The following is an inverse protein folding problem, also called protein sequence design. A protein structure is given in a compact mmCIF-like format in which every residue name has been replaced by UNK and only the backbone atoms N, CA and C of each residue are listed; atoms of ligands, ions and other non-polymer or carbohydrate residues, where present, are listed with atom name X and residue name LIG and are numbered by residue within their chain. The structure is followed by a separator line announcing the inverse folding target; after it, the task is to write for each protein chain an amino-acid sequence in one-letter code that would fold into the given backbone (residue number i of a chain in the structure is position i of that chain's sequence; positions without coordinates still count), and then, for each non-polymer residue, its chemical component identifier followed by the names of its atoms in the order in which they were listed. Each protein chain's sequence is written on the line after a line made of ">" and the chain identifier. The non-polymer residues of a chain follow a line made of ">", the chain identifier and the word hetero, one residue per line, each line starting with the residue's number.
data_IF_991904036339
#
_entry.id   IF_991904036339
#
_cell.length_a   1.000
_cell.length_b   1.000
_cell.length_c   1.000
_cell.angle_alpha   90.00
_cell.angle_beta   90.00
_cell.angle_gamma   90.00
#
_symmetry.space_group_name_H-M   'P 1'
#
loop_
_entity.id
_entity.type
_entity.pdbx_description
1 polymer ?
#
# COMPACT_ATOMS: atom_id res chain seq x y z
N UNK A 1 -1.13 46.96 -50.75
CA UNK A 1 -0.26 47.02 -49.53
C UNK A 1 0.41 45.69 -49.51
N UNK A 2 1.30 45.30 -50.02
CA UNK A 2 2.59 45.61 -50.03
C UNK A 2 3.26 45.09 -48.35
N UNK A 3 3.89 44.20 -47.94
CA UNK A 3 4.97 42.75 -48.65
C UNK A 3 4.94 41.82 -47.99
N UNK A 4 5.43 40.87 -47.91
CA UNK A 4 6.21 40.05 -48.99
C UNK A 4 7.78 40.54 -48.74
N UNK A 5 8.37 39.07 -48.87
CA UNK A 5 9.85 39.19 -49.15
C UNK A 5 10.71 39.26 -47.36
N UNK A 6 11.90 38.33 -47.51
CA UNK A 6 12.49 37.23 -48.34
C UNK A 6 13.22 36.22 -47.09
N UNK A 7 13.72 35.15 -47.64
CA UNK A 7 15.21 34.89 -48.12
C UNK A 7 15.63 34.25 -46.82
N UNK A 8 16.27 32.87 -46.70
CA UNK A 8 17.19 32.78 -46.84
C UNK A 8 16.94 31.08 -47.42
N UNK A 9 17.42 30.24 -48.37
CA UNK A 9 17.87 29.40 -49.04
C UNK A 9 18.64 28.23 -48.69
N UNK A 10 18.50 26.73 -48.20
CA UNK A 10 19.07 25.78 -48.65
C UNK A 10 20.80 25.76 -48.82
N UNK A 11 21.08 24.70 -49.56
CA UNK A 11 21.47 23.58 -49.00
C UNK A 11 22.15 22.74 -49.02
N UNK A 12 22.31 21.11 -48.69
CA UNK A 12 23.36 20.06 -49.15
C UNK A 12 24.24 19.45 -47.84
N UNK A 13 24.85 18.50 -47.54
CA UNK A 13 25.38 17.51 -48.35
C UNK A 13 25.50 16.25 -47.15
N UNK A 14 25.18 15.01 -47.61
CA UNK A 14 25.64 13.98 -47.14
C UNK A 14 27.02 13.44 -47.34
N UNK A 15 27.65 12.13 -47.07
CA UNK A 15 28.49 11.74 -46.28
C UNK A 15 29.74 11.26 -46.28
N UNK A 16 30.54 10.49 -45.29
CA UNK A 16 31.69 9.45 -46.15
C UNK A 16 32.69 9.82 -44.54
N UNK A 17 33.46 8.51 -44.20
CA UNK A 17 34.52 7.82 -44.05
C UNK A 17 34.61 7.20 -42.64
N UNK A 18 34.40 6.74 -42.05
CA UNK A 18 36.08 5.10 -42.65
C UNK A 18 37.07 5.05 -41.83
N UNK A 19 37.59 4.35 -40.84
CA UNK A 19 38.60 3.30 -40.86
C UNK A 19 40.11 4.16 -40.15
N UNK A 20 40.97 3.26 -39.73
CA UNK A 20 41.36 2.12 -39.26
C UNK A 20 41.52 1.50 -38.17
N UNK A 21 41.29 0.32 -38.17
CA UNK A 21 41.65 -0.99 -37.35
C UNK A 21 42.92 -1.45 -36.59
N UNK A 22 43.36 -2.04 -35.58
CA UNK A 22 44.54 -2.75 -35.44
C UNK A 22 44.44 -3.89 -35.62
N UNK A 23 45.80 -4.54 -36.44
CA UNK A 23 45.83 -5.87 -36.75
C UNK A 23 45.67 -6.91 -35.83
N UNK A 24 45.15 -7.65 -37.10
CA UNK A 24 45.45 -9.12 -36.68
C UNK A 24 46.82 -9.63 -37.18
N UNK A 25 47.60 -10.47 -36.43
CA UNK A 25 48.49 -11.38 -36.80
C UNK A 25 48.72 -12.94 -36.17
N UNK A 26 47.68 -13.86 -36.12
CA UNK A 26 47.88 -15.77 -35.75
C UNK A 26 49.53 -15.91 -36.59
N UNK A 27 50.20 -16.97 -35.47
CA UNK A 27 50.17 -17.98 -35.48
C UNK A 27 51.06 -18.82 -34.43
N UNK A 28 50.31 -19.71 -34.95
CA UNK A 28 50.95 -21.56 -33.82
C UNK A 28 52.62 -21.96 -34.05
N UNK A 29 52.78 -22.11 -33.06
CA UNK A 29 54.22 -23.36 -32.64
C UNK A 29 54.12 -23.94 -31.23
N UNK A 30 53.64 -24.65 -30.80
CA UNK A 30 53.65 -26.32 -30.40
C UNK A 30 54.70 -26.51 -30.40
N UNK A 31 54.99 -27.83 -29.65
CA UNK A 31 55.96 -28.63 -29.06
C UNK A 31 56.19 -28.59 -27.23
N UNK A 32 54.98 -29.40 -26.32
CA UNK A 32 55.84 -30.63 -26.11
C UNK A 32 56.88 -31.26 -25.87
N UNK A 33 57.21 -31.76 -24.60
CA UNK A 33 58.55 -32.21 -23.99
C UNK A 33 58.56 -32.73 -23.06
N UNK A 34 58.09 -33.58 -22.19
CA UNK A 34 58.29 -34.17 -21.24
C UNK A 34 59.65 -35.31 -21.18
N UNK A 35 60.28 -35.03 -19.94
CA UNK A 35 60.63 -36.69 -19.27
C UNK A 35 62.46 -36.79 -19.51
N UNK A 36 63.13 -37.17 -18.06
CA UNK A 36 64.00 -38.41 -18.07
C UNK A 36 65.91 -37.83 -18.24
N UNK A 37 66.48 -38.28 -17.45
CA UNK A 37 66.79 -39.21 -16.63
C UNK A 37 68.55 -38.80 -16.13
N UNK A 38 69.17 -39.33 -15.60
CA UNK A 38 70.67 -39.83 -14.98
C UNK A 38 71.76 -39.06 -15.51
N UNK A 39 72.63 -38.74 -14.56
CA UNK A 39 73.17 -39.62 -13.65
C UNK A 39 74.82 -39.19 -13.03
N UNK A 40 75.44 -39.16 -12.10
CA UNK A 40 76.73 -38.62 -11.40
C UNK A 40 76.87 -38.21 -10.44
N UNK A 41 77.30 -38.49 -8.75
CA UNK A 41 78.11 -39.83 -8.40
C UNK A 41 79.04 -39.29 -8.51
N UNK A 42 79.87 -39.63 -6.87
CA UNK A 42 81.13 -39.28 -6.40
C UNK A 42 81.59 -38.24 -5.43
N UNK A 43 81.95 -37.90 -4.27
CA UNK A 43 82.60 -38.66 -3.46
C UNK A 43 83.03 -38.65 -2.47
N UNK A 44 82.37 -39.15 -0.98
CA UNK A 44 82.93 -39.19 0.34
C UNK A 44 83.72 -38.55 1.58
N UNK A 45 84.72 -39.14 2.50
CA UNK A 45 84.33 -40.14 3.15
C UNK A 45 83.84 -39.75 4.92
N UNK A 46 83.24 -40.76 5.71
CA UNK A 46 83.66 -41.30 6.55
C UNK A 46 83.88 -40.88 8.15
N UNK A 47 82.90 -40.91 8.83
CA UNK A 47 82.60 -41.97 10.59
C UNK A 47 83.39 -41.75 11.63
N UNK A 48 82.91 -42.52 13.09
CA UNK A 48 82.35 -43.08 12.98
C UNK A 48 81.42 -42.88 14.72
N UNK A 49 80.85 -43.91 14.72
CA UNK A 49 80.08 -44.65 15.99
C UNK A 49 80.19 -43.69 17.69
N UNK A 50 78.59 -44.41 18.26
CA UNK A 50 78.73 -45.01 19.60
C UNK A 50 77.23 -44.39 20.60
N UNK A 51 75.98 -45.15 21.05
CA UNK A 51 75.34 -45.46 22.22
C UNK A 51 74.88 -44.45 23.28
N UNK A 52 74.06 -44.16 22.90
CA UNK A 52 72.61 -44.33 24.22
C UNK A 52 72.10 -43.04 24.77
N UNK A 53 70.84 -43.18 25.28
CA UNK A 53 69.83 -43.60 25.29
C UNK A 53 68.35 -42.37 26.04
N UNK A 54 67.35 -42.77 25.48
CA UNK A 54 66.31 -42.21 26.35
C UNK A 54 65.36 -40.83 26.14
N UNK A 55 64.67 -40.36 25.82
CA UNK A 55 63.38 -39.10 25.99
C UNK A 55 62.16 -39.25 25.36
N UNK A 56 61.13 -39.92 25.65
CA UNK A 56 59.31 -39.69 25.66
C UNK A 56 59.07 -38.99 24.07
N UNK A 57 58.26 -39.57 23.33
CA UNK A 57 57.60 -39.04 22.07
C UNK A 57 56.53 -38.31 22.51
N UNK A 58 56.30 -37.20 22.36
CA UNK A 58 55.13 -36.72 22.50
C UNK A 58 54.65 -36.00 21.15
N UNK A 59 54.04 -35.27 20.08
CA UNK A 59 54.04 -34.63 19.19
C UNK A 59 53.43 -33.13 19.99
N UNK A 60 53.63 -32.51 20.46
CA UNK A 60 53.27 -30.50 20.63
C UNK A 60 53.23 -30.77 18.87
N UNK A 61 51.70 -30.10 18.70
CA UNK A 61 51.75 -29.04 17.34
C UNK A 61 50.36 -28.43 18.06
N UNK A 62 51.29 -26.93 19.45
CA UNK A 62 50.42 -25.78 19.74
C UNK A 62 51.05 -25.22 18.16
N UNK A 63 49.70 -25.13 17.59
CA UNK A 63 49.75 -23.69 16.40
C UNK A 63 49.79 -22.84 17.12
N UNK A 64 50.91 -21.66 16.34
CA UNK A 64 51.81 -20.72 17.17
C UNK A 64 50.30 -19.51 16.91
N UNK A 65 49.68 -19.42 18.14
CA UNK A 65 48.76 -18.26 18.99
C UNK A 65 49.54 -17.17 18.78
N UNK A 66 49.14 -16.41 17.54
CA UNK A 66 49.20 -14.88 17.30
C UNK A 66 48.43 -13.90 18.12
N UNK A 67 49.30 -13.81 19.29
CA UNK A 67 48.77 -12.66 20.07
C UNK A 67 48.83 -11.13 19.39
N UNK A 68 47.43 -11.28 19.11
CA UNK A 68 47.46 -9.74 18.01
C UNK A 68 46.13 -8.76 19.71
N UNK A 69 47.17 -8.24 20.62
CA UNK A 69 46.22 -7.74 21.08
C UNK A 69 45.06 -7.95 21.85
N UNK A 70 44.75 -9.04 22.60
CA UNK A 70 43.85 -8.72 23.23
C UNK A 70 42.56 -9.95 22.59
N UNK A 71 43.13 -10.43 21.55
CA UNK A 71 42.19 -11.47 20.75
C UNK A 71 42.69 -12.85 20.66
N UNK A 72 41.82 -13.79 21.07
CA UNK A 72 42.76 -15.33 21.04
C UNK A 72 42.12 -15.61 19.54
N UNK A 73 42.18 -16.15 18.39
CA UNK A 73 41.98 -16.70 17.12
C UNK A 73 41.98 -17.74 17.50
N UNK A 74 41.16 -18.95 18.05
CA UNK A 74 41.53 -20.28 17.37
C UNK A 74 40.77 -20.63 16.46
N UNK A 75 41.42 -21.05 15.06
CA UNK A 75 40.80 -21.27 13.69
C UNK A 75 40.89 -22.54 13.64
N UNK A 76 39.78 -23.53 13.82
CA UNK A 76 39.47 -24.93 13.89
C UNK A 76 38.79 -25.20 12.71
N UNK A 77 39.80 -25.71 11.50
CA UNK A 77 39.12 -26.18 10.34
C UNK A 77 38.14 -25.10 9.35
N UNK A 78 36.36 -25.23 9.65
CA UNK A 78 35.40 -24.52 8.96
C UNK A 78 34.98 -23.15 10.19
N UNK A 79 35.48 -23.35 11.42
CA UNK A 79 34.91 -22.66 12.42
C UNK A 79 36.05 -21.55 12.96
N UNK A 80 35.78 -20.74 13.16
CA UNK A 80 36.21 -19.67 13.98
C UNK A 80 36.18 -19.02 15.46
N UNK A 81 36.36 -19.44 15.96
CA UNK A 81 36.53 -19.47 17.82
C UNK A 81 37.15 -18.18 17.76
N UNK A 82 36.42 -16.82 18.04
CA UNK A 82 36.38 -15.69 19.00
C UNK A 82 36.14 -15.30 20.58
N UNK A 83 37.78 -15.22 21.14
CA UNK A 83 37.52 -14.97 22.40
C UNK A 83 37.95 -13.57 22.71
N UNK A 84 37.72 -12.76 23.27
CA UNK A 84 37.85 -11.35 23.34
C UNK A 84 37.69 -11.46 24.71
N UNK A 85 39.11 -10.35 25.16
CA UNK A 85 39.30 -9.82 26.52
C UNK A 85 38.49 -9.19 27.52
N UNK A 86 37.48 -9.70 28.21
CA UNK A 86 36.28 -9.30 28.92
C UNK A 86 36.77 -7.62 29.34
N UNK A 87 37.80 -6.95 29.56
CA UNK A 87 38.00 -6.16 30.39
C UNK A 87 38.61 -4.79 29.56
N UNK A 88 39.11 -5.11 28.69
CA UNK A 88 39.88 -4.03 27.65
C UNK A 88 38.86 -3.79 26.82
N UNK A 89 38.35 -4.98 25.57
CA UNK A 89 37.74 -5.16 24.76
C UNK A 89 38.78 -5.35 23.67
N UNK A 90 38.37 -5.57 21.99
CA UNK A 90 39.54 -5.22 20.65
C UNK A 90 39.03 -4.11 20.11
N UNK A 91 40.02 -3.32 20.14
CA UNK A 91 40.02 -1.89 19.25
C UNK A 91 39.64 -2.30 17.97
N UNK A 92 38.13 -1.64 17.57
CA UNK A 92 38.33 -2.04 16.56
C UNK A 92 38.92 -1.81 15.15
N UNK A 93 39.82 -1.07 15.03
CA UNK A 93 41.28 -1.28 13.95
C UNK A 93 41.59 -2.41 13.98
N UNK A 94 41.88 -3.16 14.69
CA UNK A 94 42.45 -4.61 15.19
C UNK A 94 41.45 -5.66 14.79
N UNK A 95 40.05 -5.30 15.14
CA UNK A 95 38.82 -5.68 14.50
C UNK A 95 38.54 -6.19 13.01
N UNK A 96 38.65 -4.75 12.20
CA UNK A 96 38.82 -4.35 10.97
C UNK A 96 40.03 -5.31 10.49
N UNK A 97 41.02 -5.10 10.69
CA UNK A 97 42.20 -6.09 10.46
C UNK A 97 42.01 -7.77 10.32
N UNK A 98 41.48 -8.29 11.41
CA UNK A 98 40.92 -9.58 11.73
C UNK A 98 39.88 -9.53 10.97
N UNK A 99 38.90 -9.20 10.43
CA UNK A 99 38.25 -9.10 9.87
C UNK A 99 38.80 -9.41 7.78
N UNK A 100 39.76 -8.36 7.64
CA UNK A 100 40.42 -8.26 5.97
C UNK A 100 41.27 -9.63 6.35
N UNK A 101 41.93 -10.34 6.64
CA UNK A 101 42.33 -11.24 7.05
C UNK A 101 41.42 -12.91 7.41
N UNK A 102 40.41 -12.38 7.38
CA UNK A 102 39.87 -13.80 6.90
C UNK A 102 38.79 -13.70 5.99
N UNK A 103 38.21 -12.17 5.42
CA UNK A 103 37.52 -12.24 4.60
C UNK A 103 37.98 -11.76 3.51
N UNK A 104 39.17 -11.31 3.10
CA UNK A 104 39.66 -11.39 2.02
C UNK A 104 39.80 -9.78 1.48
N UNK A 105 38.41 -9.26 2.01
CA UNK A 105 38.17 -7.97 1.22
C UNK A 105 38.74 -6.81 1.67
N UNK A 106 39.19 -5.52 1.06
CA UNK A 106 39.82 -4.73 1.66
C UNK A 106 38.35 -3.34 2.15
N UNK A 107 39.29 -2.97 3.40
CA UNK A 107 38.09 -1.97 4.09
C UNK A 107 39.11 -0.71 3.90
N UNK A 108 38.42 0.32 3.73
CA UNK A 108 38.50 1.50 3.86
C UNK A 108 37.77 2.42 5.11
N UNK A 109 38.53 3.39 5.82
CA UNK A 109 37.60 4.33 6.90
C UNK A 109 38.40 5.57 7.13
N UNK A 110 37.92 6.45 7.65
CA UNK A 110 38.16 7.76 8.05
C UNK A 110 38.43 7.45 9.64
N UNK A 111 39.48 8.09 9.85
CA UNK A 111 39.79 8.37 11.65
C UNK A 111 38.98 9.31 11.91
N UNK A 112 38.84 10.08 11.42
CA UNK A 112 37.43 11.07 12.20
C UNK A 112 36.32 10.26 12.49
N UNK A 113 35.74 9.07 11.95
CA UNK A 113 34.96 8.37 12.05
C UNK A 113 34.76 7.59 13.06
N UNK A 114 35.28 7.58 13.84
CA UNK A 114 35.75 6.44 14.75
C UNK A 114 35.94 7.19 16.28
N UNK A 115 36.45 8.89 16.33
CA UNK A 115 36.36 9.61 17.53
C UNK A 115 34.93 9.51 18.20
N UNK A 116 34.26 9.65 17.80
CA UNK A 116 32.70 9.85 18.16
C UNK A 116 32.18 8.63 18.72
N UNK A 117 32.18 7.73 18.52
CA UNK A 117 31.65 6.24 19.04
C UNK A 117 32.63 5.03 19.64
N UNK A 118 32.43 4.76 20.31
CA UNK A 118 33.56 3.75 21.32
C UNK A 118 34.12 3.04 20.45
N UNK A 119 35.15 2.76 20.61
CA UNK A 119 36.50 2.55 19.96
C UNK A 119 36.58 1.00 20.44
N UNK A 120 36.32 0.64 21.27
CA UNK A 120 36.60 -1.14 21.31
C UNK A 120 35.19 -1.80 20.94
N UNK A 121 35.35 -3.26 20.39
CA UNK A 121 34.62 -4.43 20.48
C UNK A 121 34.41 -5.07 21.54
N UNK A 122 33.82 -5.27 22.79
CA UNK A 122 33.73 -6.01 23.67
C UNK A 122 32.44 -6.95 22.95
N UNK A 123 32.98 -8.81 23.78
CA UNK A 123 31.65 -9.77 23.66
C UNK A 123 32.36 -10.79 24.83
N UNK A 124 30.92 -11.28 25.10
CA UNK A 124 31.20 -12.15 26.49
C UNK A 124 30.86 -13.44 26.15
N UNK A 125 31.82 -14.21 26.53
CA UNK A 125 32.61 -15.54 26.51
C UNK A 125 32.96 -16.16 24.72
N UNK A 126 33.24 -17.36 24.43
CA UNK A 126 33.76 -17.53 22.93
C UNK A 126 32.51 -17.50 22.21
N UNK A 127 32.83 -17.06 21.37
CA UNK A 127 32.41 -16.95 20.10
C UNK A 127 32.50 -18.03 18.62
N UNK A 128 31.45 -18.80 18.74
CA UNK A 128 32.13 -19.83 17.21
C UNK A 128 31.03 -19.60 16.17
N UNK A 129 31.59 -19.26 15.00
CA UNK A 129 30.98 -18.60 13.42
C UNK A 129 31.57 -19.46 12.51
N UNK A 130 30.92 -20.04 11.64
CA UNK A 130 31.23 -20.95 10.77
C UNK A 130 31.84 -19.26 9.45
N UNK A 131 33.31 -20.14 9.06
CA UNK A 131 33.83 -18.36 7.45
C UNK A 131 33.21 -17.91 7.10
N UNK A 132 32.34 -18.85 6.60
CA UNK A 132 31.10 -17.92 5.57
C UNK A 132 30.02 -17.12 6.37
N UNK A 133 29.72 -17.58 7.18
CA UNK A 133 29.02 -16.46 8.22
C UNK A 133 29.79 -15.10 8.86
N UNK A 134 31.18 -15.49 9.01
CA UNK A 134 31.97 -14.35 9.89
C UNK A 134 31.25 -12.81 9.22
N UNK A 135 31.05 -12.85 8.06
CA UNK A 135 31.34 -11.38 7.61
C UNK A 135 29.93 -10.64 7.60
N UNK A 136 28.27 -11.35 7.87
CA UNK A 136 27.27 -10.90 8.55
C UNK A 136 27.53 -10.38 9.76
N UNK A 137 28.00 -11.56 10.50
CA UNK A 137 28.51 -11.03 12.11
C UNK A 137 29.56 -9.99 12.31
N UNK A 138 30.66 -9.70 11.62
CA UNK A 138 31.04 -8.49 11.78
C UNK A 138 30.10 -7.18 11.37
N UNK A 139 29.30 -7.20 9.90
CA UNK A 139 28.64 -6.42 9.92
C UNK A 139 27.62 -6.16 10.83
N UNK A 140 26.83 -7.43 11.56
CA UNK A 140 25.98 -6.88 12.88
C UNK A 140 27.30 -6.00 13.93
N UNK A 141 28.49 -6.86 14.21
CA UNK A 141 29.06 -5.75 15.30
C UNK A 141 29.51 -4.57 14.96
N UNK A 142 29.63 -4.08 13.93
CA UNK A 142 29.76 -2.53 13.29
C UNK A 142 28.61 -2.20 13.47
N UNK A 143 27.16 -2.82 12.96
CA UNK A 143 26.24 -1.96 13.28
C UNK A 143 25.61 -1.91 15.00
N UNK A 144 25.91 -2.62 15.73
CA UNK A 144 25.51 -2.34 17.16
C UNK A 144 26.93 -1.42 17.86
N UNK A 145 27.77 -0.91 17.15
CA UNK A 145 28.35 0.17 17.33
C UNK A 145 28.58 1.49 16.77
N UNK A 146 27.29 1.41 15.72
CA UNK A 146 27.13 2.65 14.51
C UNK A 146 27.73 2.65 13.66
N UNK A 147 28.07 1.59 13.35
CA UNK A 147 29.02 1.81 11.77
C UNK A 147 28.42 1.13 11.00
N UNK A 148 28.49 1.49 9.30
CA UNK A 148 27.66 0.45 8.82
C UNK A 148 28.95 0.28 7.44
N UNK A 149 28.90 -1.20 7.23
CA UNK A 149 29.72 -1.16 5.86
C UNK A 149 29.04 -0.85 4.80
N UNK A 150 29.47 -0.12 3.96
CA UNK A 150 28.86 0.18 2.37
C UNK A 150 30.02 -0.15 1.50
N UNK A 151 29.89 -1.06 0.34
CA UNK A 151 30.67 -1.92 -0.74
C UNK A 151 30.67 -0.65 -1.95
N UNK A 152 31.67 0.06 -1.84
CA UNK A 152 31.91 0.87 -3.09
C UNK A 152 32.61 0.53 -4.38
N UNK A 153 32.69 -1.22 -4.70
CA UNK A 153 33.44 -1.83 -5.77
C UNK A 153 32.05 -2.06 -6.32
N UNK A 154 32.40 -1.81 -8.26
CA UNK A 154 31.35 -2.36 -8.72
C UNK A 154 32.38 -3.08 -9.76
N UNK A 155 32.20 -4.58 -9.46
CA UNK A 155 32.97 -5.59 -10.93
C UNK A 155 34.05 -5.34 -10.92
N UNK A 156 35.44 -6.75 -10.46
CA UNK A 156 36.49 -6.81 -11.21
C UNK A 156 37.52 -7.92 -9.94
N UNK A 157 38.13 -6.96 -8.96
CA UNK A 157 39.10 -7.68 -8.76
C UNK A 157 39.28 -7.39 -7.53
N UNK A 158 38.93 -6.68 -6.28
CA UNK A 158 38.88 -6.27 -5.30
C UNK A 158 37.86 -5.63 -4.75
N UNK A 159 36.71 -6.34 -3.69
CA UNK A 159 35.32 -5.88 -2.78
C UNK A 159 36.26 -4.70 -2.01
N UNK A 160 36.29 -3.61 -2.26
CA UNK A 160 36.40 -2.51 -1.39
C UNK A 160 35.22 -2.01 -0.58
N UNK A 161 35.37 -2.31 0.78
CA UNK A 161 34.14 -1.95 2.03
C UNK A 161 34.37 -0.36 2.66
N UNK A 162 33.48 0.63 2.13
CA UNK A 162 33.85 1.92 2.98
C UNK A 162 33.05 1.38 4.69
N UNK A 163 33.95 1.96 5.40
CA UNK A 163 33.03 1.73 6.95
C UNK A 163 32.75 3.26 6.91
N UNK A 164 31.53 3.44 7.40
CA UNK A 164 31.11 5.06 7.80
C UNK A 164 30.02 4.99 8.63
N UNK A 165 30.38 5.97 9.87
CA UNK A 165 29.46 6.24 10.72
C UNK A 165 28.13 6.36 10.35
N UNK A 166 27.23 5.63 11.15
CA UNK A 166 25.56 5.75 11.32
C UNK A 166 25.53 7.45 12.03
N UNK A 167 25.90 7.96 12.45
CA UNK A 167 25.94 9.25 13.15
C UNK A 167 26.27 10.65 12.67
N UNK A 168 27.56 9.98 11.64
CA UNK A 168 27.79 11.16 10.48
C UNK A 168 27.14 11.93 10.05
N UNK A 169 27.12 13.20 9.26
CA UNK A 169 26.18 13.52 7.93
C UNK A 169 26.14 12.89 6.61
N UNK A 170 27.30 11.77 6.70
CA UNK A 170 27.50 10.95 5.61
C UNK A 170 26.35 10.01 5.63
N UNK A 171 25.93 10.11 6.27
CA UNK A 171 24.77 8.67 6.26
C UNK A 171 23.84 8.71 5.00
N UNK A 172 24.02 9.52 4.64
CA UNK A 172 22.50 9.11 2.96
C UNK A 172 23.19 8.64 2.78
N UNK A 173 24.69 8.93 2.09
CA UNK A 173 25.51 8.12 1.78
C UNK A 173 25.23 6.13 1.64
N UNK A 174 25.14 5.70 3.18
CA UNK A 174 25.06 4.77 3.21
C UNK A 174 23.06 3.98 2.57
N UNK A 175 22.32 5.27 2.71
CA UNK A 175 21.10 4.79 2.19
C UNK A 175 21.25 5.18 0.60
N UNK A 176 22.06 6.04 0.23
CA UNK A 176 22.23 5.99 -1.66
C UNK A 176 22.64 5.00 -2.30
N UNK A 177 23.40 3.92 -0.88
CA UNK A 177 24.72 2.47 -1.65
C UNK A 177 23.33 1.61 -1.25
N UNK A 178 22.08 1.23 -0.85
CA UNK A 178 21.29 0.12 -0.50
C UNK A 178 21.07 -0.07 -1.88
N UNK A 179 21.26 -1.81 -1.59
CA UNK A 179 21.41 -3.12 -2.69
C UNK A 179 20.03 -3.24 -3.24
N UNK A 180 19.39 -2.89 -4.20
CA UNK A 180 18.57 -3.53 -5.01
C UNK A 180 18.31 -5.12 -4.65
N UNK A 181 17.44 -5.15 -3.73
CA UNK A 181 16.76 -6.89 -3.53
C UNK A 181 15.51 -7.21 -4.21
N UNK A 182 15.58 -7.87 -4.84
CA UNK A 182 13.77 -8.29 -5.24
C UNK A 182 13.34 -9.10 -4.02
N UNK A 183 11.81 -9.22 -3.84
CA UNK A 183 11.06 -9.70 -2.71
C UNK A 183 11.52 -11.10 -2.11
N UNK A 184 11.36 -12.00 -3.16
CA UNK A 184 12.09 -13.41 -3.12
C UNK A 184 13.34 -13.55 -2.17
N UNK A 185 13.72 -12.52 -2.19
CA UNK A 185 14.84 -12.70 -2.45
C UNK A 185 15.58 -12.28 -0.43
N UNK A 186 14.65 -11.20 -0.13
CA UNK A 186 14.39 -10.28 1.14
C UNK A 186 14.40 -11.45 2.43
N UNK A 187 13.95 -12.73 2.69
CA UNK A 187 13.99 -13.46 3.17
C UNK A 187 15.64 -13.83 4.07
N UNK A 188 16.29 -13.95 3.10
CA UNK A 188 18.06 -13.90 3.14
C UNK A 188 18.67 -12.96 3.96
N UNK A 189 18.17 -11.71 4.10
CA UNK A 189 18.78 -10.40 4.72
C UNK A 189 17.45 -10.30 6.42
N UNK A 190 17.02 -10.97 6.66
CA UNK A 190 16.20 -10.87 7.89
C UNK A 190 16.95 -10.64 8.57
N UNK A 191 18.04 -11.96 8.79
CA UNK A 191 18.62 -11.64 9.75
C UNK A 191 19.99 -10.95 9.75
N UNK A 192 20.29 -9.81 8.61
CA UNK A 192 21.64 -9.13 8.50
C UNK A 192 21.38 -8.06 8.35
N UNK A 193 21.63 -7.58 9.67
CA UNK A 193 21.38 -6.17 10.65
C UNK A 193 22.57 -5.09 9.75
N UNK A 194 23.43 -5.35 9.24
CA UNK A 194 24.07 -4.31 8.69
C UNK A 194 24.14 -3.93 7.44
N UNK A 195 22.72 -4.35 6.30
CA UNK A 195 22.98 -4.21 5.04
C UNK A 195 22.12 -3.51 4.79
N UNK A 196 21.65 -2.46 3.93
CA UNK A 196 20.81 -1.48 3.14
C UNK A 196 20.96 -2.26 1.84
N UNK A 197 19.37 -2.57 2.18
CA UNK A 197 18.71 -2.97 1.22
C UNK A 197 17.13 -1.89 0.56
N UNK A 198 16.76 -2.58 -0.80
CA UNK A 198 16.01 -1.34 -1.21
C UNK A 198 15.07 -2.14 -2.20
N UNK A 199 13.83 -2.17 -1.62
CA UNK A 199 13.25 -3.14 -2.19
C UNK A 199 11.81 -2.72 -2.33
N UNK A 200 11.24 -3.19 -3.60
CA UNK A 200 9.76 -2.81 -3.76
C UNK A 200 8.56 -3.63 -3.75
N UNK A 201 7.87 -3.69 -3.23
CA UNK A 201 6.58 -4.45 -2.85
C UNK A 201 5.50 -4.49 -3.57
N UNK A 202 4.68 -5.13 -4.46
CA UNK A 202 3.67 -4.11 -4.96
C UNK A 202 2.43 -5.36 -4.09
N UNK A 203 1.34 -4.07 -3.90
CA UNK A 203 0.32 -4.65 -2.78
C UNK A 203 -1.27 -4.82 -4.02
N UNK A 204 -1.85 -5.83 -3.52
CA UNK A 204 -2.92 -5.85 -4.58
C UNK A 204 -4.07 -5.82 -4.37
N UNK A 205 -4.57 -5.25 -2.64
CA UNK A 205 -5.67 -4.57 -2.57
C UNK A 205 -5.63 -2.89 -1.81
N UNK A 206 -5.01 -2.78 -1.04
CA UNK A 206 -4.44 -1.39 -0.47
C UNK A 206 -3.44 -0.92 -1.30
N UNK A 207 -3.92 0.53 -0.99
CA UNK A 207 -3.54 1.59 -2.00
C UNK A 207 -1.97 2.01 -1.44
N UNK A 208 -0.68 2.63 -2.01
CA UNK A 208 0.55 2.39 -1.41
C UNK A 208 0.19 3.80 -0.37
N UNK A 209 -0.12 4.85 -1.25
CA UNK A 209 0.11 5.86 0.10
C UNK A 209 -0.62 5.75 1.30
N UNK A 210 -2.04 4.63 1.15
CA UNK A 210 -2.53 4.76 2.71
C UNK A 210 -1.67 4.15 3.44
N UNK A 211 -0.83 2.45 2.54
CA UNK A 211 -0.52 1.75 3.71
C UNK A 211 0.76 2.62 3.82
N UNK A 212 1.24 3.42 3.43
CA UNK A 212 2.77 3.88 3.84
C UNK A 212 2.34 5.19 5.06
N UNK A 213 0.93 5.33 4.77
CA UNK A 213 0.85 6.71 5.79
C UNK A 213 0.13 5.90 7.13
N UNK A 214 -0.68 4.89 6.96
CA UNK A 214 -1.06 4.07 8.18
C UNK A 214 -0.11 2.99 8.99
N UNK A 215 1.11 2.86 8.35
CA UNK A 215 2.11 1.61 8.73
C UNK A 215 3.21 2.48 9.01
N UNK A 216 3.76 3.59 8.66
CA UNK A 216 4.99 4.71 9.24
C UNK A 216 4.87 5.09 10.55
N UNK A 217 4.42 4.46 11.47
CA UNK A 217 4.47 4.72 12.85
C UNK A 217 4.78 3.75 13.38
N UNK A 218 4.92 2.33 13.11
CA UNK A 218 5.49 0.94 13.23
C UNK A 218 7.03 0.99 12.77
N UNK A 219 7.06 1.43 11.71
CA UNK A 219 8.42 1.93 11.05
C UNK A 219 9.44 2.84 12.07
N UNK A 220 9.21 4.01 12.42
CA UNK A 220 10.00 4.76 13.26
C UNK A 220 10.41 4.20 14.12
N UNK A 221 9.69 3.21 15.07
CA UNK A 221 9.63 2.81 16.40
C UNK A 221 10.54 1.70 16.26
N UNK A 222 10.65 1.26 15.15
CA UNK A 222 11.59 0.13 14.87
C UNK A 222 13.14 0.42 14.67
N UNK A 223 13.74 1.83 14.92
CA UNK A 223 14.80 2.01 14.44
C UNK A 223 15.45 3.12 15.95
N UNK A 224 16.88 3.27 15.99
CA UNK A 224 17.37 4.06 17.14
C UNK A 224 17.19 5.42 16.38
N UNK A 225 16.36 6.51 17.25
CA UNK A 225 16.74 8.24 17.13
C UNK A 225 18.46 8.28 16.58
N UNK A 226 18.18 8.47 15.07
CA UNK A 226 19.59 8.83 14.84
C UNK A 226 20.28 7.84 13.20
N UNK A 227 19.91 6.52 13.78
CA UNK A 227 20.62 5.61 12.63
C UNK A 227 19.57 5.33 12.17
N UNK A 228 19.59 5.24 10.45
CA UNK A 228 18.95 5.52 9.45
C UNK A 228 17.87 4.53 9.44
N UNK A 229 16.92 5.30 9.57
CA UNK A 229 15.39 4.74 9.79
C UNK A 229 14.93 3.69 8.42
N UNK A 230 13.44 3.17 8.45
CA UNK A 230 13.06 2.58 7.46
C UNK A 230 12.81 3.54 6.44
N UNK A 231 13.01 4.14 5.14
CA UNK A 231 12.13 5.04 4.40
C UNK A 231 11.27 4.30 3.16
N UNK A 232 10.36 5.16 3.31
CA UNK A 232 8.92 4.35 2.62
C UNK A 232 8.98 5.10 1.82
N UNK A 233 8.85 4.91 0.81
CA UNK A 233 8.33 5.29 -0.56
C UNK A 233 7.16 5.06 -1.39
N UNK A 234 6.54 5.96 -2.01
CA UNK A 234 5.72 5.14 -3.23
C UNK A 234 5.78 5.71 -4.42
N UNK A 235 5.71 4.54 -5.57
CA UNK A 235 6.06 4.53 -7.25
C UNK A 235 4.77 4.91 -7.62
N UNK A 236 3.71 3.71 -7.30
CA UNK A 236 2.49 4.23 -8.04
C UNK A 236 1.54 4.13 -6.80
N UNK A 237 0.18 3.55 -7.41
CA UNK A 237 -0.61 3.74 -6.50
C UNK A 237 -0.99 2.05 -5.54
N UNK A 238 -0.53 1.04 -6.28
CA UNK A 238 -0.17 -0.03 -5.49
C UNK A 238 1.15 -0.30 -5.59
N UNK A 239 2.01 0.17 -5.49
CA UNK A 239 4.04 -0.20 -5.31
C UNK A 239 4.65 0.71 -4.57
N UNK A 240 4.91 0.12 -3.35
CA UNK A 240 5.61 0.71 -2.02
C UNK A 240 7.24 0.02 -2.18
N UNK A 241 8.02 1.42 -2.27
CA UNK A 241 9.15 1.03 -2.05
C UNK A 241 9.91 1.43 -0.42
N UNK A 242 10.49 0.22 -0.39
CA UNK A 242 11.17 0.07 0.83
C UNK A 242 12.68 0.02 1.15
N UNK A 243 13.08 0.94 2.03
CA UNK A 243 14.43 1.12 1.77
C UNK A 243 15.00 1.34 3.48
N UNK A 244 16.08 0.15 3.56
CA UNK A 244 16.59 0.25 5.32
C UNK A 244 17.58 -1.10 5.52
N UNK A 245 17.57 -0.79 6.75
CA UNK A 245 17.97 -2.27 7.06
C UNK A 245 17.52 -3.71 6.62
N UNK A 246 18.10 -5.07 6.74
CA UNK A 246 17.59 -6.07 6.22
C UNK A 246 16.48 -6.33 6.94
N UNK A 247 16.85 -6.35 8.14
CA UNK A 247 15.37 -6.87 9.42
C UNK A 247 14.62 -5.81 9.50
N UNK A 248 14.34 -4.78 9.27
CA UNK A 248 13.58 -3.52 9.51
C UNK A 248 12.37 -3.36 7.98
N UNK A 249 13.18 -3.89 6.14
CA UNK A 249 12.37 -4.20 5.26
C UNK A 249 12.03 -5.09 5.27
N UNK A 250 12.67 -6.82 6.01
CA UNK A 250 11.67 -7.93 6.21
C UNK A 250 10.59 -7.27 7.09
N UNK A 251 10.59 -6.88 8.11
CA UNK A 251 9.20 -6.67 8.98
C UNK A 251 8.69 -5.92 8.52
N UNK A 252 8.45 -5.04 7.93
CA UNK A 252 7.86 -4.15 6.96
C UNK A 252 6.67 -4.95 6.07
N UNK A 253 7.91 -6.17 5.20
CA UNK A 253 7.65 -6.76 4.65
C UNK A 253 5.96 -7.63 4.69
N UNK A 254 6.67 -8.67 5.90
CA UNK A 254 5.35 -9.31 6.80
C UNK A 254 4.25 -8.47 7.18
N UNK A 255 4.46 -7.30 7.84
CA UNK A 255 3.25 -6.27 7.79
C UNK A 255 2.28 -5.71 7.13
N UNK A 256 3.08 -5.65 5.72
CA UNK A 256 2.49 -5.04 4.43
C UNK A 256 1.24 -6.21 4.27
N UNK A 257 2.62 -7.48 4.07
CA UNK A 257 1.60 -8.94 3.64
C UNK A 257 0.24 -9.03 3.83
N UNK A 258 0.26 -8.76 5.74
CA UNK A 258 -0.52 -8.91 7.07
C UNK A 258 -2.01 -8.07 6.31
N UNK A 259 -1.49 -6.76 6.00
CA UNK A 259 -2.58 -5.88 6.36
C UNK A 259 -3.13 -6.11 4.46
N UNK A 260 -2.40 -5.90 3.70
CA UNK A 260 -3.15 -6.41 2.11
C UNK A 260 -4.07 -7.60 2.10
N UNK A 261 -5.40 -6.87 2.83
CA UNK A 261 -6.50 -7.98 2.54
C UNK A 261 -7.16 -7.40 1.98
N UNK A 262 -7.97 -8.38 1.39
CA UNK A 262 -8.97 -7.99 0.19
C UNK A 262 -10.21 -7.18 1.01
N UNK A 263 -10.29 -5.65 0.53
CA UNK A 263 -11.67 -5.40 0.99
C UNK A 263 -12.56 -6.60 1.14
N UNK A 264 -12.89 -6.17 2.48
CA UNK A 264 -14.43 -6.75 2.71
C UNK A 264 -15.27 -5.71 1.56
N UNK A 265 -15.45 -6.10 0.85
CA UNK A 265 -16.56 -5.85 -0.89
C UNK A 265 -17.98 -5.72 0.35
N UNK A 266 -18.47 -4.06 0.38
CA UNK A 266 -19.94 -4.29 0.56
C UNK A 266 -20.58 -5.11 -0.35
N UNK A 267 -21.28 -6.11 -0.34
CA UNK A 267 -22.06 -6.87 -1.43
C UNK A 267 -22.70 -6.12 -1.79
N UNK A 268 -22.91 -5.36 -2.71
CA UNK A 268 -23.45 -3.97 -3.53
C UNK A 268 -24.14 -5.30 -4.37
N UNK A 269 -25.08 -6.20 -4.30
CA UNK A 269 -25.99 -6.77 -5.17
C UNK A 269 -27.25 -5.81 -5.83
N UNK A 270 -27.58 -6.24 -7.16
CA UNK A 270 -28.66 -5.49 -8.10
C UNK A 270 -29.90 -6.16 -7.67
N UNK A 271 -30.73 -5.93 -7.54
CA UNK A 271 -32.25 -6.45 -7.18
C UNK A 271 -33.16 -5.52 -8.18
N UNK A 272 -33.75 -6.15 -9.30
CA UNK A 272 -35.12 -5.91 -9.78
C UNK A 272 -36.45 -6.04 -9.17
N UNK A 273 -37.18 -5.03 -8.89
CA UNK A 273 -38.64 -5.73 -7.92
C UNK A 273 -39.96 -4.94 -9.11
N UNK A 274 -40.35 -5.85 -9.34
CA UNK A 274 -42.27 -5.27 -10.16
C UNK A 274 -42.90 -5.39 -9.02
N UNK A 275 -43.60 -3.65 -9.69
CA UNK A 275 -44.59 -2.89 -8.87
C UNK A 275 -45.98 -3.86 -9.47
N UNK A 276 -46.79 -3.74 -8.95
CA UNK A 276 -48.54 -4.38 -8.86
C UNK A 276 -49.35 -3.43 -9.24
N UNK A 277 -49.37 -1.96 -8.05
CA UNK A 277 -50.33 -1.54 -7.69
C UNK A 277 -50.09 0.18 -8.00
N UNK A 278 -48.44 0.22 -7.61
CA UNK A 278 -47.99 1.95 -7.42
C UNK A 278 -47.47 1.93 -9.05
N UNK A 279 -46.80 2.78 -9.59
CA UNK A 279 -46.28 3.73 -10.84
C UNK A 279 -44.61 3.94 -10.14
N UNK A 280 -43.63 3.10 -10.49
CA UNK A 280 -42.18 2.79 -10.14
C UNK A 280 -41.49 4.52 -10.34
N UNK A 281 -42.22 5.74 -11.15
CA UNK A 281 -41.72 6.57 -11.25
C UNK A 281 -42.43 7.79 -9.96
N UNK A 282 -43.66 7.47 -9.40
CA UNK A 282 -44.16 7.67 -8.49
C UNK A 282 -43.48 7.15 -7.23
N UNK A 283 -43.00 6.23 -6.80
CA UNK A 283 -42.40 5.38 -5.26
C UNK A 283 -40.94 5.65 -5.79
N UNK A 284 -40.42 6.06 -6.61
CA UNK A 284 -38.46 6.65 -6.44
C UNK A 284 -38.43 7.52 -5.67
N UNK A 285 -38.74 8.59 -6.16
CA UNK A 285 -38.04 10.06 -5.53
C UNK A 285 -39.13 9.60 -3.59
N UNK A 286 -39.94 9.50 -3.31
CA UNK A 286 -40.46 8.96 -2.14
C UNK A 286 -39.49 7.78 -1.33
N UNK A 287 -38.34 6.60 -2.35
CA UNK A 287 -38.10 5.42 -1.36
C UNK A 287 -36.59 6.13 -1.60
N UNK A 288 -36.21 6.74 -2.46
CA UNK A 288 -35.21 7.51 -2.12
C UNK A 288 -34.84 8.25 -0.81
N UNK A 289 -35.88 9.29 -0.84
CA UNK A 289 -35.67 10.29 0.69
C UNK A 289 -35.52 9.27 1.75
N UNK A 290 -36.62 8.37 1.85
CA UNK A 290 -37.04 7.71 3.04
C UNK A 290 -35.07 7.07 3.40
N UNK A 291 -35.21 6.34 2.42
CA UNK A 291 -33.39 5.66 2.74
C UNK A 291 -32.44 6.34 3.05
N UNK A 292 -32.27 7.42 2.23
CA UNK A 292 -31.61 8.45 2.80
C UNK A 292 -31.82 8.96 3.82
N UNK A 293 -32.68 9.40 4.74
CA UNK A 293 -33.09 10.14 5.93
C UNK A 293 -32.38 9.25 6.95
N UNK A 294 -33.03 7.79 6.70
CA UNK A 294 -32.39 6.72 7.44
C UNK A 294 -31.23 6.35 7.47
N UNK A 295 -30.50 6.44 6.43
CA UNK A 295 -28.51 6.24 6.45
C UNK A 295 -27.98 7.33 7.11
N UNK A 296 -28.25 8.83 7.22
CA UNK A 296 -28.25 9.74 7.70
C UNK A 296 -28.05 9.50 9.38
N UNK A 297 -29.66 9.05 9.91
CA UNK A 297 -29.94 8.65 11.37
C UNK A 297 -28.89 7.37 11.77
N UNK A 298 -28.77 6.88 10.93
CA UNK A 298 -27.70 5.74 11.35
C UNK A 298 -26.15 5.90 11.61
N UNK A 299 -25.58 6.47 10.70
CA UNK A 299 -24.56 7.06 10.38
C UNK A 299 -24.21 8.11 11.49
N UNK A 300 -25.19 9.23 12.23
CA UNK A 300 -25.02 10.28 13.46
C UNK A 300 -25.71 9.30 14.68
N UNK A 301 -26.02 8.05 14.59
CA UNK A 301 -25.74 7.25 15.35
C UNK A 301 -24.26 6.72 15.88
N UNK A 302 -23.80 6.24 14.91
CA UNK A 302 -22.63 5.74 14.73
C UNK A 302 -21.49 6.70 15.61
N UNK A 303 -21.68 7.88 14.70
CA UNK A 303 -20.79 9.04 14.99
C UNK A 303 -20.79 9.21 17.10
N UNK A 304 -21.63 9.31 17.46
CA UNK A 304 -21.94 9.17 18.86
C UNK A 304 -21.14 8.37 19.77
N UNK A 305 -21.03 7.27 18.96
CA UNK A 305 -20.59 5.83 19.78
C UNK A 305 -18.54 5.92 20.09
N UNK A 306 -17.81 7.12 19.92
CA UNK A 306 -16.37 7.11 20.28
C UNK A 306 -15.81 6.30 18.99
N UNK A 307 -16.64 5.89 18.14
CA UNK A 307 -15.73 4.81 17.07
C UNK A 307 -15.66 5.55 15.63
N UNK A 308 -15.48 6.47 15.09
CA UNK A 308 -15.09 6.93 13.93
C UNK A 308 -14.43 5.76 13.14
N UNK A 309 -15.21 4.59 12.67
CA UNK A 309 -15.14 4.03 11.63
C UNK A 309 -15.18 4.45 10.25
N UNK A 310 -14.16 4.90 9.82
CA UNK A 310 -14.09 5.52 8.46
C UNK A 310 -13.74 4.69 7.53
N UNK A 311 -14.71 3.53 7.19
CA UNK A 311 -14.49 2.13 6.43
C UNK A 311 -16.20 2.03 5.70
N UNK A 312 -15.72 2.39 4.25
CA UNK A 312 -17.31 2.16 3.76
C UNK A 312 -17.56 3.15 3.19
N UNK A 313 -17.36 3.63 1.61
CA UNK A 313 -18.48 4.38 1.09
C UNK A 313 -19.74 4.77 1.61
N UNK A 314 -20.44 5.35 2.15
CA UNK A 314 -21.73 5.34 2.39
C UNK A 314 -22.65 4.49 1.88
N UNK A 315 -23.14 3.45 2.75
CA UNK A 315 -24.09 2.32 2.37
C UNK A 315 -25.18 2.93 1.79
N UNK A 316 -25.21 3.44 0.72
CA UNK A 316 -26.45 4.36 -0.09
C UNK A 316 -26.65 3.51 -1.21
N UNK A 317 -28.11 3.32 -0.54
CA UNK A 317 -28.82 2.20 -1.73
C UNK A 317 -28.87 3.44 -2.33
N UNK A 318 -29.10 2.64 -3.61
CA UNK A 318 -29.59 3.84 -4.90
C UNK A 318 -30.94 3.06 -6.00
N UNK A 319 -31.59 3.82 -6.22
CA UNK A 319 -32.94 2.92 -6.33
C UNK A 319 -33.04 3.69 -8.08
N UNK A 320 -33.38 3.50 -9.01
CA UNK A 320 -33.77 3.82 -10.08
C UNK A 320 -35.44 3.17 -10.47
N UNK A 321 -36.26 3.97 -11.20
CA UNK A 321 -37.31 3.67 -11.20
C UNK A 321 -37.04 3.28 -13.38
N UNK A 322 -37.71 1.89 -13.52
CA UNK A 322 -37.66 1.52 -15.12
C UNK A 322 -39.10 1.83 -15.63
N UNK A 323 -39.23 2.56 -16.16
CA UNK A 323 -41.19 3.52 -16.47
C UNK A 323 -41.50 1.79 -16.99
N UNK A 324 -40.63 1.64 -18.18
CA UNK A 324 -40.94 0.28 -19.63
C UNK A 324 -41.45 -0.84 -18.74
N UNK A 325 -40.52 -1.14 -17.42
CA UNK A 325 -41.25 -2.71 -16.78
C UNK A 325 -42.18 -2.37 -15.82
N UNK A 326 -42.40 -1.03 -15.26
CA UNK A 326 -42.95 -0.81 -13.93
C UNK A 326 -42.40 -1.49 -12.50
N UNK A 327 -40.77 -1.03 -13.03
CA UNK A 327 -40.05 -2.09 -12.26
C UNK A 327 -39.18 -0.95 -11.23
N UNK A 328 -38.46 -0.76 -10.04
CA UNK A 328 -37.75 -0.62 -9.66
C UNK A 328 -36.11 -0.96 -9.21
N UNK A 329 -35.50 -0.60 -9.84
CA UNK A 329 -33.93 -1.18 -9.81
C UNK A 329 -33.50 -0.64 -8.40
N UNK A 330 -32.81 -1.39 -7.40
CA UNK A 330 -32.33 -1.55 -6.01
C UNK A 330 -31.15 -2.08 -5.98
N UNK A 331 -29.98 -1.20 -5.66
CA UNK A 331 -28.57 -1.59 -5.58
C UNK A 331 -27.97 -1.07 -4.30
N UNK A 332 -27.55 -1.91 -3.31
CA UNK A 332 -26.54 -1.81 -2.57
C UNK A 332 -26.32 -3.19 -1.10
N UNK A 333 -26.30 -2.58 -0.25
CA UNK A 333 -25.64 -4.17 0.75
C UNK A 333 -26.83 -4.84 0.74
N UNK A 334 -26.98 -6.08 1.14
CA UNK A 334 -28.27 -7.05 0.96
C UNK A 334 -29.33 -6.83 2.17
N UNK A 335 -28.24 -6.13 3.57
CA UNK A 335 -29.26 -5.87 4.15
C UNK A 335 -29.94 -4.84 3.97
N UNK A 336 -29.68 -3.92 3.48
CA UNK A 336 -30.51 -2.43 2.93
C UNK A 336 -31.24 -2.58 1.62
N UNK A 337 -30.83 -4.03 0.56
CA UNK A 337 -32.24 -4.16 -0.40
C UNK A 337 -32.96 -5.14 0.38
N UNK A 338 -33.26 -5.99 1.60
CA UNK A 338 -33.66 -6.28 2.29
C UNK A 338 -35.05 -5.29 2.89
N UNK A 339 -34.72 -4.32 3.80
CA UNK A 339 -35.24 -2.64 4.32
C UNK A 339 -36.04 -2.83 3.25
N UNK A 340 -35.23 -2.19 2.08
CA UNK A 340 -35.91 -1.33 1.10
C UNK A 340 -37.57 -2.30 0.50
N UNK A 341 -37.04 -3.86 0.21
CA UNK A 341 -38.06 -4.24 -0.35
C UNK A 341 -39.11 -4.18 0.71
N UNK A 342 -39.33 -4.70 2.16
CA UNK A 342 -40.33 -4.61 3.26
C UNK A 342 -41.10 -3.18 2.80
N UNK A 343 -40.48 -2.12 2.59
CA UNK A 343 -41.15 -0.72 2.54
C UNK A 343 -41.44 -0.51 1.25
N UNK A 344 -41.50 -1.39 0.01
CA UNK A 344 -41.80 -1.77 -1.69
C UNK A 344 -43.12 -2.53 -1.34
N UNK A 345 -42.90 -3.33 -0.19
CA UNK A 345 -44.54 -4.06 -0.27
C UNK A 345 -45.41 -3.61 0.74
N UNK A 346 -44.69 -2.55 1.53
CA UNK A 346 -46.23 -1.92 2.24
C UNK A 346 -46.47 -0.74 1.71
N UNK A 347 -45.79 -0.49 0.36
CA UNK A 347 -46.34 0.91 -0.61
C UNK A 347 -47.05 0.70 -1.65
N UNK A 348 -46.84 -0.80 -1.94
CA UNK A 348 -47.47 -1.32 -3.19
C UNK A 348 -48.92 -1.97 -2.83
N UNK A 349 -49.85 -0.77 -2.20
CA UNK A 349 -50.68 -1.94 -1.76
C UNK A 349 -52.20 -1.00 -2.79
N UNK A 350 -53.07 -1.88 -3.18
CA UNK A 350 -54.17 -0.98 -4.28
C UNK A 350 -54.85 -0.15 -3.42
N UNK A 351 -54.69 1.26 -4.44
CA UNK A 351 -55.42 2.26 -4.25
C UNK A 351 -56.45 2.20 -4.42
N UNK A 352 -57.47 1.85 -2.99
CA UNK A 352 -58.91 2.07 -3.17
C UNK A 352 -59.29 3.52 -3.63
N UNK A 353 -59.33 3.71 -5.12
CA UNK A 353 -59.98 4.69 -4.90
C UNK A 353 -61.10 4.94 -4.31
N UNK A 354 -61.29 5.45 -3.38
CA UNK A 354 -62.73 5.91 -2.47
C UNK A 354 -63.25 6.76 -3.68
N UNK A 355 -64.65 5.98 -4.98
CA UNK A 355 -64.67 6.61 -5.56
C UNK A 355 -65.62 8.46 -5.05
N UNK A 356 -64.47 9.37 -6.16
CA UNK A 356 -65.35 10.49 -6.27
C UNK A 356 -66.85 10.10 -6.65
N UNK A 357 -67.75 10.27 -5.95
CA UNK A 357 -69.23 9.66 -6.40
C UNK A 357 -69.38 10.94 -7.23
N UNK A 358 -69.64 10.55 -8.83
CA UNK A 358 -69.64 11.65 -9.88
C UNK A 358 -70.74 11.29 -9.38
N UNK A 359 -72.00 12.37 -9.63
CA UNK A 359 -73.54 12.95 -9.96
C UNK A 359 -73.49 13.64 -11.16
N UNK A 360 -74.43 13.29 -11.67
CA UNK A 360 -74.79 13.95 -13.09
C UNK A 360 -76.26 14.73 -13.14
N UNK A 361 -76.37 15.75 -13.18
CA UNK A 361 -77.46 16.48 -12.57
C UNK A 361 -78.55 17.17 -13.93
N UNK A 362 -79.36 17.08 -14.32
CA UNK A 362 -80.14 17.68 -15.28
C UNK A 362 -80.84 19.00 -15.04
N UNK A 363 -79.89 19.78 -15.50
CA UNK A 363 -80.95 21.26 -14.99
C UNK A 363 -82.41 21.64 -16.03
N UNK A 364 -83.29 22.14 -15.21
CA UNK A 364 -84.79 22.11 -16.11
C UNK A 364 -84.46 23.97 -16.20
N UNK A 365 -84.34 25.10 -15.45
CA UNK A 365 -84.58 26.12 -15.35
C UNK A 365 -83.54 26.99 -15.22
N UNK A 366 -82.41 26.12 -15.20
CA UNK A 366 -81.23 27.65 -15.59
C UNK A 366 -80.14 26.74 -16.28
N UNK A 367 -79.34 27.38 -17.50
CA UNK A 367 -78.57 26.86 -18.52
C UNK A 367 -77.33 26.53 -17.66
N UNK A 368 -76.67 25.08 -17.67
CA UNK A 368 -75.17 24.39 -16.85
C UNK A 368 -73.85 25.37 -17.13
N UNK A 369 -74.13 26.17 -18.11
CA UNK A 369 -72.73 26.87 -18.03
C UNK A 369 -73.06 28.11 -17.39
N UNK A 370 -73.83 29.01 -17.12
CA UNK A 370 -74.08 29.80 -15.86
C UNK A 370 -73.85 29.43 -14.70
N UNK A 371 -74.48 28.46 -14.30
CA UNK A 371 -74.55 27.56 -12.80
C UNK A 371 -72.96 26.71 -12.42
N UNK A 372 -72.51 26.31 -13.58
CA UNK A 372 -71.41 25.90 -13.35
C UNK A 372 -69.93 26.77 -13.27
N UNK A 373 -70.15 28.48 -13.82
CA UNK A 373 -69.28 28.90 -13.60
C UNK A 373 -69.35 29.83 -12.27
N UNK A 374 -70.83 30.18 -12.06
CA UNK A 374 -71.19 30.37 -10.54
C UNK A 374 -71.09 29.69 -9.33
N UNK A 375 -70.78 28.52 -9.45
CA UNK A 375 -70.50 27.00 -8.83
C UNK A 375 -68.95 27.42 -8.28
N UNK A 376 -67.95 27.41 -9.54
CA UNK A 376 -66.74 27.64 -9.37
C UNK A 376 -66.56 28.89 -9.04
N UNK A 377 -66.90 30.31 -9.22
CA UNK A 377 -66.36 31.15 -8.43
C UNK A 377 -66.84 31.09 -6.83
N UNK A 378 -68.07 30.61 -6.26
CA UNK A 378 -68.52 30.51 -5.25
C UNK A 378 -67.20 29.37 -4.10
N UNK A 379 -67.10 28.27 -5.08
CA UNK A 379 -66.39 27.22 -4.38
C UNK A 379 -64.62 28.04 -4.05
N UNK A 380 -64.53 28.82 -5.37
CA UNK A 380 -62.77 29.54 -5.31
C UNK A 380 -63.17 30.46 -3.61
N UNK A 381 -64.15 31.17 -3.69
CA UNK A 381 -64.39 32.23 -2.25
C UNK A 381 -64.32 31.40 -1.03
N UNK A 382 -64.90 30.08 -1.32
CA UNK A 382 -65.45 29.39 0.50
C UNK A 382 -63.47 28.93 0.15
N UNK A 383 -63.18 28.20 -0.24
CA UNK A 383 -61.38 27.49 -0.47
C UNK A 383 -60.55 28.86 -0.28
N UNK A 384 -60.52 30.25 -0.38
CA UNK A 384 -60.04 31.12 0.09
C UNK A 384 -60.38 31.76 1.43
N UNK A 385 -61.65 31.72 1.95
CA UNK A 385 -62.16 31.97 3.45
C UNK A 385 -61.95 30.79 4.18
N UNK A 386 -61.41 29.34 3.58
CA UNK A 386 -60.89 28.04 4.46
C UNK A 386 -59.83 28.53 5.25
N UNK A 387 -58.50 28.71 3.87
CA UNK A 387 -57.37 29.07 4.13
C UNK A 387 -57.09 30.39 4.88
N UNK A 388 -58.14 31.57 5.33
CA UNK A 388 -57.40 32.62 5.79
C UNK A 388 -57.59 32.13 7.84
N UNK A 389 -58.77 30.80 7.58
CA UNK A 389 -59.46 30.53 8.52
C UNK A 389 -58.03 29.08 9.46
N UNK A 390 -57.34 28.88 8.77
CA UNK A 390 -56.27 27.86 9.01
C UNK A 390 -54.94 28.43 9.33
N UNK A 391 -54.70 29.48 9.36
CA UNK A 391 -53.66 30.46 9.52
C UNK A 391 -53.07 30.27 11.58
N UNK A 392 -54.12 29.14 12.19
CA UNK A 392 -54.25 29.08 13.86
C UNK A 392 -54.04 27.88 14.07
N UNK A 393 -54.70 27.10 13.60
CA UNK A 393 -53.86 25.30 14.17
C UNK A 393 -53.22 24.23 13.28
N UNK A 394 -52.49 23.81 13.60
CA UNK A 394 -51.49 22.79 12.69
C UNK A 394 -52.47 21.38 13.41
N UNK A 395 -53.56 20.58 12.08
CA UNK A 395 -53.92 19.62 12.44
C UNK A 395 -54.16 18.85 10.60
N UNK A 396 -53.79 17.54 10.37
CA UNK A 396 -54.16 16.66 9.47
C UNK A 396 -54.09 17.55 7.97
N UNK A 397 -53.44 16.96 7.03
CA UNK A 397 -53.52 17.13 5.27
C UNK A 397 -54.52 16.18 5.19
N UNK A 398 -55.97 17.22 5.00
CA UNK A 398 -56.56 15.96 4.43
C UNK A 398 -56.74 17.20 2.62
N UNK A 399 -55.95 16.82 2.19
CA UNK A 399 -55.70 16.96 0.93
C UNK A 399 -57.46 17.17 0.65
N UNK A 400 -58.39 18.21 0.27
CA UNK A 400 -59.39 18.27 -0.17
C UNK A 400 -59.27 17.53 -1.42
N UNK A 401 -60.22 17.02 -1.91
CA UNK A 401 -59.72 16.62 -3.58
C UNK A 401 -60.56 17.78 -3.85
N UNK A 402 -59.78 18.69 -5.18
CA UNK A 402 -60.49 19.29 -6.06
C UNK A 402 -61.79 19.14 -6.44
N UNK A 403 -62.32 20.07 -6.36
CA UNK A 403 -64.43 19.83 -6.80
C UNK A 403 -64.35 19.77 -8.27
N UNK A 404 -64.46 19.08 -9.00
CA UNK A 404 -64.23 19.47 -10.56
C UNK A 404 -65.73 19.76 -11.40
N UNK A 405 -66.34 20.75 -11.41
CA UNK A 405 -67.47 20.63 -12.20
C UNK A 405 -67.51 21.05 -13.99
N UNK A 406 -68.09 20.09 -14.34
CA UNK A 406 -67.91 20.14 -16.33
C UNK A 406 -69.88 20.27 -16.53
N UNK A 407 -69.87 21.27 -16.98
CA UNK A 407 -71.33 21.71 -17.95
C UNK A 407 -70.86 21.04 -19.36
N UNK A 408 -72.16 20.71 -19.24
CA UNK A 408 -72.42 19.87 -21.12
C UNK A 408 -73.58 20.54 -21.42
N UNK A 409 -73.65 21.89 -22.18
CA UNK A 409 -74.49 22.81 -22.44
C UNK A 409 -75.19 22.32 -23.52
N UNK A 410 -75.29 21.07 -24.74
CA UNK A 410 -76.24 20.61 -25.00
C UNK A 410 -77.21 19.92 -24.92
N UNK A 411 -76.67 19.39 -23.16
CA UNK A 411 -77.72 18.78 -22.76
C UNK A 411 -78.14 19.08 -21.17
N UNK A 412 -77.98 20.61 -21.27
CA UNK A 412 -78.33 21.22 -20.08
C UNK A 412 -78.17 20.21 -18.56
N UNK A 413 -76.53 19.58 -18.50
CA UNK A 413 -76.29 18.88 -17.35
C UNK A 413 -75.15 19.25 -17.19
N UNK A 414 -74.81 18.91 -15.85
CA UNK A 414 -73.84 19.31 -14.64
C UNK A 414 -73.08 18.18 -14.39
N UNK A 415 -72.04 17.88 -14.46
CA UNK A 415 -71.15 16.79 -13.38
C UNK A 415 -70.26 17.27 -12.83
N UNK A 416 -71.08 16.83 -11.70
CA UNK A 416 -70.10 17.74 -9.91
C UNK A 416 -69.43 16.25 -9.87
N UNK A 417 -67.99 15.93 -9.44
CA UNK A 417 -67.31 15.21 -8.99
C UNK A 417 -66.60 15.88 -7.52
N UNK A 418 -67.30 15.31 -6.46
CA UNK A 418 -66.43 15.99 -4.95
C UNK A 418 -66.51 15.04 -4.28
N UNK A 419 -65.80 15.22 -3.29
CA UNK A 419 -66.26 14.34 -1.99
C UNK A 419 -67.58 14.20 -1.65
N UNK A 420 -68.15 13.30 -0.91
CA UNK A 420 -69.73 13.09 -0.42
C UNK A 420 -69.93 14.49 0.32
N UNK A 421 -69.19 14.97 1.42
CA UNK A 421 -69.52 15.69 2.92
C UNK A 421 -69.73 17.43 1.93
N UNK A 422 -68.79 17.23 0.56
CA UNK A 422 -69.05 18.68 -0.33
C UNK A 422 -70.54 18.44 -0.85
N UNK A 423 -70.32 17.22 -1.66
CA UNK A 423 -71.41 17.27 -2.53
C UNK A 423 -73.13 17.69 -1.54
N UNK A 424 -73.26 17.33 -0.60
CA UNK A 424 -74.36 17.57 0.38
C UNK A 424 -74.64 18.71 0.99
N UNK A 425 -73.37 19.53 0.86
CA UNK A 425 -73.68 21.23 1.51
C UNK A 425 -73.83 22.04 -0.04
#
# INVERSE_FOLDING_TARGET
>A
MRGQQDVNESPTRDPVAAVPSPATSARNGLLAGAMRLLVALRSWPSLPCALAPALVLGPVLAQENQDTGGVKLEVSGDQITLSVNETTGVPIKDFIKLAQKITGKVFTFNDTEFQTQGTNVNFIGPVRIKRDGFYSFFQTMLYIRGFACVPRSTSGEQEVVEIISLASPRRNEITSAARYVPVEELEQYSTQTGVQVLTTVPLRYVNANNAAQQTRPFFTLAGNPGVGGLTTGTIESRTMLLQGFGPQVWAAYQLLKLADVPPLAPDEETRVVKLANATAEELEPVLKQVLEDRARRIQAAQAAGGQAVQAGTPDAVQVLALASLNALLVSGSPDRINEALDLIAQLDVPVELAGGDIHVTQLRNVLAEDLANTLRNFLREDQVAEQQAQAGQQTATRRPRPTVIVSHPESNTILISAAQSKFTQ
#
